data_IF_171974327846
#
_entry.id   IF_171974327846
#
_cell.length_a   1.000
_cell.length_b   1.000
_cell.length_c   1.000
_cell.angle_alpha   90.00
_cell.angle_beta   90.00
_cell.angle_gamma   90.00
#
_symmetry.space_group_name_H-M   'P 1'
#
loop_
_entity.id
_entity.type
_entity.pdbx_description
1 polymer ?
#
# COMPACT_ATOMS: atom_id res chain seq x y z
N UNK A 1 -4.76 20.57 -4.61
CA UNK A 1 -4.21 21.14 -3.37
C UNK A 1 -3.18 20.77 -2.83
N UNK A 2 -2.19 22.15 -2.76
CA UNK A 2 -0.78 21.46 -2.56
C UNK A 2 -0.64 21.12 -0.73
N UNK A 3 0.49 20.52 -0.85
CA UNK A 3 0.89 20.33 0.94
C UNK A 3 0.53 21.54 1.98
N UNK A 4 1.52 22.84 1.21
CA UNK A 4 1.25 23.54 2.28
C UNK A 4 -0.10 24.72 2.12
N UNK A 5 -0.94 24.08 0.88
CA UNK A 5 -2.45 25.17 0.52
C UNK A 5 -2.86 24.42 1.66
N UNK A 6 -2.98 22.93 2.08
CA UNK A 6 -3.90 21.97 2.75
C UNK A 6 -3.09 22.23 3.85
N UNK A 7 -1.86 22.32 4.47
CA UNK A 7 -1.42 22.87 6.04
C UNK A 7 -2.01 24.30 6.41
N UNK A 8 -2.17 25.13 5.35
CA UNK A 8 -2.05 26.48 5.71
C UNK A 8 -4.13 26.75 6.08
N UNK A 9 -4.45 25.79 5.31
CA UNK A 9 -6.25 25.56 5.10
C UNK A 9 -6.68 24.87 6.60
N UNK A 10 -5.60 24.49 7.35
CA UNK A 10 -6.46 23.47 8.08
C UNK A 10 -5.22 23.85 9.40
N UNK A 11 -4.56 24.88 9.33
CA UNK A 11 -3.47 25.32 10.87
C UNK A 11 -4.67 25.23 11.78
N UNK A 12 -5.46 25.46 12.51
CA UNK A 12 -6.03 25.88 13.90
C UNK A 12 -7.16 24.30 13.66
N UNK A 13 -6.84 23.13 12.65
CA UNK A 13 -8.25 22.53 12.59
C UNK A 13 -7.33 20.74 13.38
N UNK A 14 -7.48 20.11 14.32
CA UNK A 14 -7.32 19.22 14.76
C UNK A 14 -7.77 17.89 14.00
N UNK A 15 -7.31 16.88 13.60
CA UNK A 15 -7.00 16.14 12.54
C UNK A 15 -6.50 14.98 12.75
N UNK A 16 -7.35 13.92 13.44
CA UNK A 16 -7.53 12.44 13.75
C UNK A 16 -6.98 11.49 12.82
N UNK A 17 -5.75 11.03 12.63
CA UNK A 17 -5.31 10.34 11.68
C UNK A 17 -4.64 9.13 12.05
N UNK A 18 -5.28 7.45 11.94
CA UNK A 18 -4.65 6.41 12.81
C UNK A 18 -3.56 5.96 11.60
N UNK A 19 -3.63 5.89 10.12
CA UNK A 19 -2.68 5.87 9.18
C UNK A 19 -2.75 6.77 8.30
N UNK A 20 -1.52 7.03 7.68
CA UNK A 20 -0.82 7.90 6.92
C UNK A 20 -0.39 7.53 5.83
N UNK A 21 -1.05 7.11 4.86
CA UNK A 21 -0.12 6.27 3.61
C UNK A 21 0.45 7.84 2.76
N UNK A 22 1.78 7.34 1.78
CA UNK A 22 2.61 8.39 1.29
C UNK A 22 2.99 7.50 0.35
N UNK A 23 3.12 8.27 -0.90
CA UNK A 23 3.50 7.75 -2.03
C UNK A 23 4.23 8.82 -3.33
N UNK A 24 5.07 9.40 -2.73
CA UNK A 24 5.58 10.41 -3.57
C UNK A 24 6.13 9.78 -4.45
N UNK A 25 6.54 11.09 -5.86
CA UNK A 25 6.69 10.60 -6.99
C UNK A 25 7.77 9.74 -7.22
N UNK A 26 7.87 8.18 -7.65
CA UNK A 26 9.04 7.81 -7.62
C UNK A 26 10.30 7.85 -8.89
N UNK A 27 10.02 9.06 -9.99
CA UNK A 27 10.22 8.92 -10.97
C UNK A 27 11.98 8.87 -11.21
N UNK A 28 12.10 9.83 -10.42
CA UNK A 28 13.58 10.11 -10.02
C UNK A 28 14.55 8.80 -9.41
N UNK A 29 14.12 9.09 -8.64
CA UNK A 29 14.70 7.44 -7.83
C UNK A 29 14.78 5.85 -8.70
N UNK A 30 13.93 6.30 -9.58
CA UNK A 30 13.69 4.70 -10.18
C UNK A 30 15.18 4.02 -10.64
N UNK A 31 15.37 3.15 -11.03
CA UNK A 31 16.50 2.17 -11.81
C UNK A 31 15.87 2.59 -13.13
N UNK A 32 15.48 2.56 -13.88
CA UNK A 32 14.79 3.36 -15.28
C UNK A 32 14.98 4.84 -15.40
N UNK A 33 15.51 5.36 -14.59
CA UNK A 33 15.89 6.58 -14.69
C UNK A 33 17.44 6.86 -15.22
N UNK A 34 17.80 7.01 -16.45
CA UNK A 34 18.93 7.15 -16.97
C UNK A 34 19.69 8.52 -17.42
N UNK A 35 18.49 9.13 -17.32
CA UNK A 35 19.13 11.16 -17.72
C UNK A 35 18.28 11.57 -16.68
N UNK A 36 19.23 13.17 -16.99
CA UNK A 36 18.34 14.40 -15.99
C UNK A 36 16.97 14.76 -16.79
N UNK A 37 16.22 15.22 -15.37
CA UNK A 37 14.76 15.63 -16.08
C UNK A 37 14.59 16.81 -15.82
N UNK A 38 13.68 17.56 -16.20
CA UNK A 38 13.17 18.81 -15.48
C UNK A 38 12.28 18.47 -14.20
N UNK A 39 12.29 17.31 -14.33
CA UNK A 39 10.96 17.58 -12.84
C UNK A 39 12.24 16.51 -11.69
N UNK A 40 12.97 16.34 -11.90
CA UNK A 40 13.91 15.77 -10.79
C UNK A 40 14.31 16.49 -9.81
N UNK A 41 13.97 17.89 -9.52
CA UNK A 41 13.79 18.71 -7.98
C UNK A 41 12.55 18.78 -7.96
N UNK A 42 11.63 18.52 -8.28
CA UNK A 42 9.92 18.49 -7.83
C UNK A 42 10.08 17.18 -7.02
N UNK A 43 10.72 16.29 -7.68
CA UNK A 43 10.71 14.71 -7.27
C UNK A 43 10.69 15.01 -5.79
N UNK A 44 12.07 15.34 -6.05
CA UNK A 44 12.90 15.06 -4.69
C UNK A 44 12.16 16.15 -3.50
N UNK A 45 11.96 17.00 -4.05
CA UNK A 45 10.77 18.22 -3.22
C UNK A 45 9.72 17.57 -2.53
N UNK A 46 8.90 16.67 -3.47
CA UNK A 46 7.49 15.99 -3.03
C UNK A 46 7.57 15.29 -1.85
N UNK A 47 8.79 14.25 -1.95
CA UNK A 47 9.59 13.80 -1.10
C UNK A 47 9.93 13.68 0.85
N UNK A 48 10.42 15.00 0.46
CA UNK A 48 10.59 15.95 1.98
C UNK A 48 9.06 17.07 2.08
N UNK A 49 9.07 17.01 1.55
CA UNK A 49 7.55 17.78 1.85
C UNK A 49 6.57 17.13 2.60
N UNK A 50 6.64 15.11 2.79
CA UNK A 50 5.74 14.51 3.41
C UNK A 50 6.11 15.01 4.80
N UNK A 51 7.37 15.36 5.45
CA UNK A 51 7.93 15.44 6.85
C UNK A 51 6.82 16.42 7.39
N UNK A 52 6.58 17.43 6.19
CA UNK A 52 5.28 18.38 7.00
C UNK A 52 4.01 17.99 7.54
N UNK A 53 4.00 17.49 6.27
CA UNK A 53 2.21 16.30 6.33
C UNK A 53 2.18 16.04 7.67
N UNK A 54 2.98 14.66 8.09
CA UNK A 54 3.53 14.07 9.24
C UNK A 54 3.80 14.97 10.02
N UNK A 55 4.38 15.63 10.64
CA UNK A 55 4.30 16.77 11.50
C UNK A 55 3.00 17.53 11.42
N UNK A 56 2.29 18.33 11.04
CA UNK A 56 0.79 18.54 11.00
C UNK A 56 0.01 17.50 11.76
N UNK A 57 0.28 16.28 11.18
CA UNK A 57 -1.09 14.88 11.07
C UNK A 57 -1.10 14.35 12.57
N UNK A 58 0.25 14.12 12.41
CA UNK A 58 1.19 13.33 13.77
C UNK A 58 0.33 11.82 13.68
N UNK A 59 -0.10 11.38 12.65
CA UNK A 59 -0.30 9.83 12.54
C UNK A 59 0.19 8.52 13.41
N UNK A 60 -0.88 7.24 13.83
CA UNK A 60 -0.20 6.50 14.77
C UNK A 60 0.35 5.68 13.97
N UNK A 61 0.06 5.17 12.40
CA UNK A 61 1.29 4.93 11.87
C UNK A 61 1.39 5.26 10.33
N UNK A 62 2.36 5.55 9.98
CA UNK A 62 2.61 5.71 8.39
C UNK A 62 3.49 5.03 8.19
N UNK A 63 2.71 4.78 6.18
CA UNK A 63 2.92 3.61 5.03
C UNK A 63 3.58 4.53 3.99
N UNK A 64 4.57 4.33 3.39
CA UNK A 64 5.48 5.22 2.38
C UNK A 64 5.56 3.87 1.54
N UNK A 65 5.64 4.08 0.47
CA UNK A 65 5.69 3.24 -1.00
C UNK A 65 6.78 4.27 -2.46
N UNK A 66 8.06 3.68 -1.91
CA UNK A 66 8.81 3.75 -3.04
C UNK A 66 9.27 2.78 -3.95
N UNK A 67 10.21 3.02 -5.01
CA UNK A 67 11.25 2.55 -5.93
C UNK A 67 12.23 2.14 -4.99
N UNK A 68 12.50 0.62 -5.76
CA UNK A 68 13.57 0.14 -5.02
C UNK A 68 15.23 1.06 -4.92
N UNK A 69 15.01 1.47 -6.11
CA UNK A 69 15.92 2.22 -6.80
C UNK A 69 16.85 3.67 -5.63
N UNK A 70 15.98 4.11 -4.65
CA UNK A 70 16.20 4.85 -3.42
C UNK A 70 17.30 4.42 -2.12
N UNK A 71 17.24 2.47 -2.83
CA UNK A 71 18.01 1.87 -2.02
C UNK A 71 19.90 1.98 -2.30
N UNK A 72 19.62 2.29 -3.89
CA UNK A 72 21.35 2.14 -4.74
C UNK A 72 22.00 3.68 -3.88
N UNK A 73 23.23 2.90 -3.80
CA UNK A 73 24.51 4.16 -3.63
C UNK A 73 24.36 5.64 -3.83
N UNK A 74 23.77 6.03 -5.37
CA UNK A 74 23.91 7.33 -6.08
C UNK A 74 22.28 7.81 -5.23
N UNK A 75 21.49 7.09 -4.24
CA UNK A 75 20.39 7.43 -4.20
C UNK A 75 20.49 7.46 -2.29
N UNK A 76 20.96 7.11 -1.94
CA UNK A 76 20.70 6.33 -0.60
C UNK A 76 20.83 7.09 0.59
N UNK A 77 21.41 8.56 0.00
CA UNK A 77 21.21 9.85 1.18
C UNK A 77 19.86 10.23 1.42
N UNK A 78 19.07 9.99 0.70
CA UNK A 78 17.63 10.38 0.39
C UNK A 78 16.44 9.63 1.25
N UNK A 79 17.17 8.11 1.36
CA UNK A 79 16.90 7.16 1.81
C UNK A 79 16.76 7.49 3.70
N UNK A 80 18.39 8.11 3.78
CA UNK A 80 18.66 8.17 4.95
C UNK A 80 18.23 9.55 5.68
N UNK A 81 18.18 10.55 4.60
CA UNK A 81 17.31 11.48 5.41
C UNK A 81 15.98 11.40 5.41
N UNK A 82 15.60 11.02 4.45
CA UNK A 82 13.96 10.44 5.16
C UNK A 82 13.69 9.42 6.47
N UNK A 83 14.15 8.69 6.93
CA UNK A 83 14.79 7.66 7.68
C UNK A 83 15.16 9.05 9.25
N UNK A 84 15.60 10.13 8.62
CA UNK A 84 16.07 10.85 9.75
C UNK A 84 14.90 12.21 10.05
N UNK A 85 14.30 12.19 9.29
CA UNK A 85 13.24 12.98 9.29
C UNK A 85 11.79 12.16 10.19
N UNK A 86 11.73 11.29 10.00
CA UNK A 86 10.74 10.29 10.85
C UNK A 86 11.79 10.70 12.46
N UNK A 87 12.53 9.81 12.22
CA UNK A 87 13.25 9.58 13.67
C UNK A 87 13.56 11.32 14.69
N UNK A 88 13.02 11.98 13.80
CA UNK A 88 13.54 13.85 14.70
C UNK A 88 11.80 13.74 14.60
N UNK A 89 10.96 13.37 14.50
CA UNK A 89 9.60 13.46 14.79
C UNK A 89 9.37 12.39 15.69
N UNK A 90 10.20 11.49 16.52
CA UNK A 90 10.12 10.91 17.63
C UNK A 90 9.49 9.14 17.15
N UNK A 91 9.60 9.45 15.45
CA UNK A 91 8.79 7.83 14.83
C UNK A 91 9.66 7.02 15.12
N UNK A 92 9.48 5.36 15.42
CA UNK A 92 9.86 4.26 14.97
C UNK A 92 9.95 3.69 13.67
N UNK A 93 11.31 3.50 13.32
CA UNK A 93 10.66 3.23 11.71
C UNK A 93 11.08 1.68 10.50
N UNK A 94 11.05 1.01 10.52
CA UNK A 94 11.37 -0.39 9.82
C UNK A 94 10.84 -0.18 8.47
N UNK A 95 11.59 -0.52 7.55
CA UNK A 95 11.80 -0.39 6.14
C UNK A 95 12.13 -1.82 5.15
N UNK A 96 12.01 -2.18 4.18
CA UNK A 96 11.71 -3.15 3.95
C UNK A 96 11.82 -3.25 2.35
N UNK A 97 12.43 -3.81 1.07
CA UNK A 97 12.58 -4.13 -0.33
C UNK A 97 11.52 -5.35 -0.31
N UNK A 98 10.43 -5.39 -0.73
CA UNK A 98 9.27 -6.19 -1.38
C UNK A 98 9.22 -6.83 -2.42
N UNK A 99 9.19 -8.16 -2.85
CA UNK A 99 8.81 -8.60 -3.58
C UNK A 99 7.13 -9.06 -4.24
N UNK A 100 6.37 -7.50 -4.51
CA UNK A 100 5.25 -7.51 -4.87
C UNK A 100 4.04 -9.45 -4.99
N UNK A 101 5.37 -9.85 -5.90
CA UNK A 101 4.73 -11.13 -6.41
C UNK A 101 4.65 -12.07 -5.06
N UNK A 102 4.91 -12.13 -3.87
CA UNK A 102 5.15 -13.00 -2.61
C UNK A 102 3.70 -12.23 -1.66
N UNK A 103 3.19 -11.16 -2.37
CA UNK A 103 1.60 -10.39 -1.69
C UNK A 103 0.70 -11.24 -3.05
N UNK A 104 1.37 -11.72 -4.15
CA UNK A 104 0.02 -12.00 -5.19
C UNK A 104 -0.28 -11.11 -6.21
N UNK A 105 0.86 -10.16 -6.35
CA UNK A 105 0.45 -9.66 -7.75
C UNK A 105 1.38 -10.65 -8.87
N UNK A 106 1.19 -10.12 -9.43
CA UNK A 106 1.58 -11.27 -11.47
C UNK A 106 2.81 -10.82 -11.85
N UNK A 107 3.49 -9.91 -11.03
CA UNK A 107 4.61 -8.84 -11.62
C UNK A 107 5.83 -9.32 -10.30
N UNK A 108 7.13 -9.89 -11.21
CA UNK A 108 8.49 -9.40 -10.51
C UNK A 108 8.69 -7.76 -10.01
N UNK A 109 7.67 -7.13 -9.47
CA UNK A 109 7.49 -5.90 -8.97
C UNK A 109 8.44 -5.83 -7.26
N UNK A 110 9.42 -4.82 -7.38
CA UNK A 110 9.89 -4.61 -6.30
C UNK A 110 9.48 -3.54 -6.03
N UNK A 111 9.64 -2.74 -4.41
CA UNK A 111 9.33 -1.46 -3.91
C UNK A 111 9.72 -1.94 -2.24
N UNK A 112 10.28 -0.60 -2.07
CA UNK A 112 10.73 -0.26 -0.77
C UNK A 112 9.19 0.28 -0.16
N UNK A 113 8.90 -0.56 0.93
CA UNK A 113 7.90 -0.15 2.03
C UNK A 113 8.49 0.42 3.39
N UNK A 114 8.21 1.37 3.78
CA UNK A 114 8.24 1.63 5.03
C UNK A 114 7.36 1.68 6.18
N UNK A 115 7.21 0.98 7.43
CA UNK A 115 6.62 1.37 8.06
C UNK A 115 7.09 2.43 9.67
N UNK A 116 6.22 3.27 9.90
CA UNK A 116 6.55 4.67 11.06
C UNK A 116 5.36 4.20 11.87
N UNK A 117 5.67 4.04 12.93
CA UNK A 117 4.93 4.50 14.48
C UNK A 117 5.20 5.23 15.49
N UNK A 118 4.36 5.94 15.77
CA UNK A 118 4.07 6.98 16.24
C UNK A 118 4.56 7.08 18.05
N UNK A 119 5.20 7.84 18.72
CA UNK A 119 5.53 7.51 20.16
C UNK A 119 4.48 7.31 20.69
N UNK A 120 4.94 5.87 21.55
CA UNK A 120 3.88 4.90 22.09
C UNK A 120 2.83 4.38 21.62
N UNK A 121 3.38 3.87 20.31
CA UNK A 121 2.76 2.97 19.46
C UNK A 121 3.88 1.56 19.35
N UNK A 122 2.88 0.48 19.26
CA UNK A 122 4.25 -0.39 18.92
C UNK A 122 4.59 -0.37 17.47
N UNK A 123 5.75 -0.39 17.03
CA UNK A 123 5.96 -0.85 15.44
C UNK A 123 5.81 -1.71 14.70
N UNK A 124 4.81 -2.21 13.77
CA UNK A 124 3.84 -3.44 12.93
C UNK A 124 5.05 -4.02 12.23
N UNK A 125 5.52 -5.45 12.44
CA UNK A 125 5.91 -6.09 11.13
C UNK A 125 5.64 -6.06 10.30
N UNK A 126 6.01 -6.06 9.37
CA UNK A 126 5.88 -6.42 7.89
C UNK A 126 4.69 -7.91 7.75
N UNK A 127 3.43 -7.68 6.79
CA UNK A 127 3.09 -8.60 6.66
C UNK A 127 3.52 -10.24 6.29
N UNK A 128 3.36 -11.11 6.70
CA UNK A 128 4.13 -12.49 6.09
C UNK A 128 3.34 -13.14 4.39
N UNK A 129 4.69 -13.20 4.28
CA UNK A 129 4.32 -13.59 2.30
C UNK A 129 3.09 -14.66 1.90
N UNK A 130 2.11 -14.51 1.24
CA UNK A 130 0.81 -15.02 0.91
C UNK A 130 1.42 -15.95 0.11
N UNK A 131 2.28 -16.18 -1.21
CA UNK A 131 2.54 -16.81 -2.24
C UNK A 131 4.00 -16.76 -2.40
N UNK A 132 4.48 -17.73 -2.92
CA UNK A 132 5.90 -18.48 -3.32
C UNK A 132 5.78 -18.85 -4.12
N UNK A 133 7.17 -19.60 -4.75
CA UNK A 133 7.55 -20.10 -6.29
C UNK A 133 6.78 -21.48 -5.78
N UNK A 134 6.13 -21.66 -6.83
CA UNK A 134 5.15 -23.66 -6.55
C UNK A 134 4.50 -23.79 -5.73
N UNK A 135 3.90 -22.65 -4.59
CA UNK A 135 3.37 -22.82 -3.58
C UNK A 135 4.15 -23.68 -1.78
N UNK A 136 5.51 -23.49 -2.06
CA UNK A 136 6.42 -24.12 -1.02
C UNK A 136 6.04 -23.07 0.48
N UNK A 137 6.28 -24.12 1.55
CA UNK A 137 5.68 -24.04 2.31
C UNK A 137 4.11 -23.43 2.96
N UNK A 138 3.58 -24.19 1.80
CA UNK A 138 1.73 -24.10 2.10
C UNK A 138 1.06 -22.94 1.97
N UNK A 139 2.28 -22.02 1.31
CA UNK A 139 1.61 -20.49 0.50
C UNK A 139 0.82 -20.79 -0.79
N UNK A 140 0.36 -19.75 -1.25
CA UNK A 140 -0.28 -20.16 -2.77
C UNK A 140 0.91 -19.83 -3.72
N UNK A 141 0.75 -20.40 -5.18
CA UNK A 141 1.64 -20.17 -5.90
C UNK A 141 1.37 -18.63 -6.21
N UNK A 142 2.77 -18.34 -7.02
CA UNK A 142 2.71 -17.05 -7.76
C UNK A 142 1.27 -16.57 -8.47
N UNK A 143 1.16 -15.95 -8.58
CA UNK A 143 0.02 -15.55 -9.26
C UNK A 143 0.67 -14.94 -10.57
N UNK A 144 0.26 -15.63 -12.10
CA UNK A 144 1.17 -15.98 -13.32
C UNK A 144 -0.03 -14.68 -13.99
N UNK A 145 0.67 -14.50 -15.22
CA UNK A 145 0.21 -13.71 -16.13
C UNK A 145 -1.15 -14.15 -16.49
N UNK A 146 -1.54 -15.67 -17.17
CA UNK A 146 -2.49 -16.73 -17.46
C UNK A 146 -3.82 -16.36 -16.46
N UNK A 147 -3.22 -16.25 -14.70
CA UNK A 147 -4.45 -16.28 -14.02
C UNK A 147 -4.89 -14.78 -13.80
N UNK A 148 -4.00 -13.48 -13.75
CA UNK A 148 -4.18 -12.27 -13.78
C UNK A 148 -5.39 -12.28 -14.98
N UNK A 149 -5.23 -12.43 -16.13
CA UNK A 149 -5.96 -11.96 -17.23
C UNK A 149 -7.12 -12.79 -17.62
N UNK A 150 -7.26 -14.46 -16.68
CA UNK A 150 -8.28 -15.28 -17.24
C UNK A 150 -9.76 -14.81 -16.72
N UNK A 151 -10.02 -13.91 -16.42
CA UNK A 151 -11.26 -13.88 -15.46
C UNK A 151 -12.12 -12.34 -16.73
N UNK A 152 -11.20 -12.22 -17.61
CA UNK A 152 -11.19 -10.91 -18.59
C UNK A 152 -12.21 -11.68 -19.55
N UNK A 153 -13.10 -10.94 -20.36
CA UNK A 153 -14.26 -11.62 -21.24
C UNK A 153 -14.58 -10.74 -22.54
N UNK A 154 -15.00 -11.11 -23.44
CA UNK A 154 -15.13 -10.29 -24.71
C UNK A 154 -16.47 -8.93 -23.70
N UNK A 155 -16.36 -7.81 -24.03
CA UNK A 155 -17.43 -7.02 -23.72
C UNK A 155 -16.97 -5.95 -22.42
N UNK A 156 -16.28 -6.84 -21.52
CA UNK A 156 -15.60 -6.11 -20.28
C UNK A 156 -14.77 -4.55 -20.67
N UNK A 157 -15.03 -3.86 -19.59
CA UNK A 157 -14.18 -2.37 -20.47
C UNK A 157 -13.05 -2.16 -20.47
N UNK A 158 -12.79 -1.32 -21.01
CA UNK A 158 -11.18 -1.36 -21.72
C UNK A 158 -10.78 -2.57 -22.27
N UNK A 159 -11.47 -3.40 -22.63
CA UNK A 159 -11.02 -4.75 -23.32
C UNK A 159 -11.30 -5.15 -24.49
N UNK A 160 -11.08 -4.01 -25.55
CA UNK A 160 -11.07 -3.76 -27.13
C UNK A 160 -10.12 -3.84 -27.71
N UNK A 161 -10.09 -5.58 -28.79
CA UNK A 161 -8.98 -5.85 -29.21
C UNK A 161 -9.09 -4.95 -30.08
N UNK A 162 -10.02 -3.97 -30.95
CA UNK A 162 -9.43 -3.46 -32.25
C UNK A 162 -8.72 -2.27 -32.27
N UNK A 163 -8.56 -1.84 -30.90
CA UNK A 163 -8.06 -1.06 -30.44
C UNK A 163 -6.15 -1.47 -30.00
N UNK A 164 -6.20 -2.41 -29.97
CA UNK A 164 -4.40 -3.05 -29.86
C UNK A 164 -3.22 -2.75 -31.12
N UNK A 165 -2.67 -2.99 -30.89
CA UNK A 165 -1.57 -2.81 -31.81
C UNK A 165 -1.46 -4.73 -32.10
N UNK A 166 -1.22 -5.01 -33.59
CA UNK A 166 -0.85 -6.43 -33.62
C UNK A 166 0.14 -6.79 -34.76
N UNK A 167 0.76 -7.76 -34.38
CA UNK A 167 2.11 -7.76 -34.83
C UNK A 167 2.06 -8.92 -36.03
N UNK A 168 2.89 -8.28 -37.21
CA UNK A 168 2.77 -9.61 -38.33
C UNK A 168 4.64 -9.01 -38.94
N UNK A 169 5.48 -10.18 -38.27
CA UNK A 169 5.35 -11.48 -37.92
C UNK A 169 4.47 -11.72 -36.67
N UNK A 170 4.69 -12.55 -36.28
CA UNK A 170 3.80 -12.92 -34.72
C UNK A 170 5.34 -12.88 -33.53
N UNK A 171 5.36 -12.11 -32.32
CA UNK A 171 6.31 -12.10 -31.76
C UNK A 171 6.24 -13.62 -31.28
N UNK A 172 7.64 -13.80 -30.50
CA UNK A 172 7.76 -15.49 -29.80
C UNK A 172 6.70 -15.24 -28.87
N UNK A 173 6.28 -16.62 -28.62
CA UNK A 173 5.01 -16.72 -27.38
C UNK A 173 5.86 -16.86 -26.23
N UNK A 174 4.76 -15.82 -25.37
CA UNK A 174 5.41 -15.95 -23.74
C UNK A 174 4.84 -16.85 -22.93
N UNK A 175 5.51 -17.62 -22.39
CA UNK A 175 4.19 -18.54 -21.43
C UNK A 175 3.66 -17.89 -20.55
N UNK A 176 2.50 -18.48 -20.22
CA UNK A 176 1.06 -17.83 -19.63
C UNK A 176 1.38 -17.63 -18.41
N UNK A 177 1.88 -18.67 -17.87
CA UNK A 177 2.38 -19.38 -16.23
C UNK A 177 3.21 -18.62 -15.81
N UNK A 178 4.13 -17.68 -16.24
CA UNK A 178 5.22 -16.96 -15.90
C UNK A 178 4.73 -15.80 -14.95
N UNK A 179 5.19 -15.16 -14.28
CA UNK A 179 4.93 -13.60 -13.88
C UNK A 179 5.99 -12.68 -14.82
N UNK A 180 4.90 -11.86 -14.71
CA UNK A 180 4.60 -10.34 -15.65
C UNK A 180 6.06 -9.78 -15.42
N UNK A 181 6.64 -8.83 -16.56
CA UNK A 181 7.66 -7.61 -16.50
C UNK A 181 7.11 -6.87 -15.35
N UNK A 182 7.84 -5.91 -14.89
CA UNK A 182 7.19 -4.58 -14.15
C UNK A 182 6.81 -3.82 -15.62
N UNK A 183 4.98 -3.60 -15.07
CA UNK A 183 4.26 -2.40 -15.52
C UNK A 183 4.73 -1.20 -15.40
N UNK A 184 5.17 -0.60 -16.79
CA UNK A 184 6.16 1.11 -16.40
C UNK A 184 4.60 1.94 -17.31
N UNK A 185 4.57 3.52 -17.41
CA UNK A 185 3.85 3.93 -18.10
C UNK A 185 4.50 4.38 -19.19
N UNK A 186 5.65 4.13 -19.85
CA UNK A 186 6.02 4.10 -20.78
C UNK A 186 5.91 2.69 -21.25
N UNK A 187 5.87 2.24 -22.73
CA UNK A 187 5.38 1.17 -23.33
C UNK A 187 6.24 -0.18 -22.58
N UNK A 188 5.75 -1.30 -22.56
CA UNK A 188 6.14 -2.69 -21.96
C UNK A 188 6.40 -3.45 -23.42
N UNK A 189 7.30 -3.97 -23.07
CA UNK A 189 7.58 -5.10 -23.83
C UNK A 189 6.82 -6.43 -23.83
N UNK A 190 5.71 -5.86 -22.91
CA UNK A 190 4.88 -7.39 -22.46
C UNK A 190 3.81 -7.16 -23.91
N UNK A 191 3.92 -8.40 -24.79
CA UNK A 191 2.64 -8.51 -25.69
C UNK A 191 1.44 -10.00 -24.84
N UNK A 192 0.45 -10.17 -25.44
CA UNK A 192 -0.14 -11.08 -25.41
C UNK A 192 0.28 -12.31 -25.48
N UNK A 193 -0.24 -13.18 -24.97
CA UNK A 193 1.31 -14.95 -24.86
C UNK A 193 1.32 -15.24 -26.24
N UNK A 194 0.42 -15.05 -27.00
CA UNK A 194 0.37 -15.56 -28.35
C UNK A 194 1.36 -15.20 -29.41
N UNK A 195 1.73 -14.18 -28.86
CA UNK A 195 2.54 -13.04 -29.63
C UNK A 195 1.88 -12.41 -30.44
N UNK A 196 0.48 -12.15 -30.60
CA UNK A 196 -0.27 -11.77 -31.92
C UNK A 196 -0.59 -10.32 -31.59
N UNK A 197 -0.57 -9.88 -30.18
CA UNK A 197 -1.04 -8.08 -30.04
C UNK A 197 -0.74 -7.98 -28.70
N UNK A 198 -0.54 -6.51 -28.23
CA UNK A 198 -0.18 -5.60 -27.18
C UNK A 198 -1.28 -6.37 -26.27
N UNK A 199 -1.34 -6.34 -25.02
CA UNK A 199 -2.38 -6.32 -24.08
C UNK A 199 -3.43 -5.04 -24.32
N UNK A 200 -4.78 -5.34 -24.22
CA UNK A 200 -5.75 -4.40 -23.27
C UNK A 200 -5.18 -3.30 -22.24
N UNK A 201 -6.02 -2.02 -22.23
CA UNK A 201 -6.23 -1.08 -21.12
C UNK A 201 -6.28 -2.34 -19.83
N UNK A 202 -7.11 -2.92 -19.78
CA UNK A 202 -8.01 -4.16 -18.98
C UNK A 202 -7.09 -5.19 -18.45
N UNK A 203 -6.51 -5.62 -19.44
CA UNK A 203 -5.05 -6.99 -19.27
C UNK A 203 -3.93 -6.29 -18.44
N UNK A 204 -3.69 -5.03 -18.78
CA UNK A 204 -2.45 -4.27 -17.71
C UNK A 204 -2.74 -3.97 -16.39
N UNK A 205 -4.32 -3.35 -16.82
CA UNK A 205 -4.85 -3.52 -15.07
C UNK A 205 -4.73 -4.39 -14.27
N UNK A 206 -5.50 -5.94 -14.68
CA UNK A 206 -5.06 -7.03 -13.74
C UNK A 206 -4.07 -7.62 -13.70
N UNK A 207 -3.04 -7.30 -14.48
CA UNK A 207 -1.93 -8.00 -14.38
C UNK A 207 -0.96 -6.85 -13.19
N UNK A 208 -1.76 -5.78 -13.13
CA UNK A 208 -0.93 -4.52 -11.99
C UNK A 208 -2.09 -5.04 -10.62
N UNK A 209 -3.10 -5.96 -10.44
CA UNK A 209 -3.53 -6.01 -9.40
C UNK A 209 -4.87 -5.08 -9.50
N UNK A 210 -5.21 -4.66 -10.14
CA UNK A 210 -6.39 -4.15 -10.19
C UNK A 210 -7.68 -4.93 -10.30
N UNK A 211 -8.93 -4.73 -8.95
CA UNK A 211 -10.00 -5.36 -9.79
C UNK A 211 -10.57 -5.17 -11.21
N UNK A 212 -11.05 -6.42 -11.56
CA UNK A 212 -11.61 -6.42 -12.82
C UNK A 212 -12.68 -5.44 -13.45
N UNK A 213 -13.34 -4.91 -12.03
CA UNK A 213 -14.43 -3.70 -12.04
C UNK A 213 -14.11 -2.32 -11.55
N UNK A 214 -12.83 -1.95 -11.52
CA UNK A 214 -12.48 -0.92 -11.48
C UNK A 214 -12.37 0.03 -12.44
N UNK A 215 -13.00 1.21 -11.98
CA UNK A 215 -13.22 2.39 -13.20
C UNK A 215 -12.26 3.20 -13.30
N UNK A 216 -11.60 3.80 -14.48
CA UNK A 216 -10.92 4.19 -14.51
C UNK A 216 -11.25 5.22 -15.57
N UNK A 217 -10.39 6.76 -15.42
CA UNK A 217 -11.21 7.76 -16.04
C UNK A 217 -10.11 9.00 -16.74
N UNK A 218 -10.15 9.35 -17.86
CA UNK A 218 -9.10 9.85 -18.97
C UNK A 218 -8.81 9.51 -20.01
N UNK A 219 -8.00 9.91 -20.89
CA UNK A 219 -7.44 9.56 -22.10
C UNK A 219 -6.72 8.34 -22.03
N UNK A 220 -6.97 7.26 -23.20
CA UNK A 220 -6.03 6.06 -22.77
C UNK A 220 -5.15 6.42 -22.91
N UNK A 221 -4.13 7.17 -22.90
CA UNK A 221 -1.92 7.64 -21.74
C UNK A 221 -2.84 8.14 -20.86
N UNK A 222 -3.65 8.56 -20.51
CA UNK A 222 -3.75 8.63 -19.41
C UNK A 222 -4.11 7.29 -18.32
N UNK A 223 -5.07 7.09 -18.62
CA UNK A 223 -5.52 5.28 -18.08
C UNK A 223 -3.70 4.93 -17.81
N UNK A 224 -3.50 4.55 -18.85
CA UNK A 224 -2.12 4.02 -19.26
C UNK A 224 -0.79 4.09 -17.96
N UNK A 225 -1.12 5.40 -17.74
CA UNK A 225 -0.20 6.27 -16.80
C UNK A 225 -0.98 5.73 -15.32
N UNK A 226 -1.47 6.06 -14.98
CA UNK A 226 -2.65 5.46 -13.74
C UNK A 226 -1.94 4.12 -13.53
N UNK A 227 -2.14 2.92 -14.51
CA UNK A 227 -1.80 1.88 -14.42
C UNK A 227 -0.55 1.36 -13.83
N UNK A 228 0.33 2.31 -14.62
CA UNK A 228 1.63 1.96 -14.32
C UNK A 228 2.62 2.53 -13.33
N UNK A 229 2.26 3.95 -12.81
CA UNK A 229 2.05 4.20 -11.66
C UNK A 229 1.68 3.55 -10.31
N UNK A 230 0.88 2.70 -10.06
CA UNK A 230 0.22 1.98 -9.35
C UNK A 230 0.82 1.32 -8.63
N UNK A 231 0.61 2.11 -6.90
CA UNK A 231 0.85 0.82 -5.77
C UNK A 231 -0.27 -0.50 -5.85
N UNK A 232 0.07 -1.68 -6.64
CA UNK A 232 -0.79 -2.72 -6.57
C UNK A 232 -1.99 -2.59 -5.82
N UNK A 233 -2.66 -2.77 -6.19
CA UNK A 233 -4.54 -2.61 -5.03
C UNK A 233 -4.56 -4.05 -4.25
N UNK A 234 -4.54 -5.36 -5.31
CA UNK A 234 -4.26 -6.88 -4.51
C UNK A 234 -3.26 -6.67 -3.37
N UNK A 235 -2.16 -6.21 -3.77
CA UNK A 235 -0.75 -6.13 -2.40
C UNK A 235 -1.24 -5.36 -1.29
N UNK A 236 -1.28 -4.30 -1.33
CA UNK A 236 -2.26 -3.08 -0.68
C UNK A 236 -3.00 -3.55 0.53
N UNK A 237 -3.85 -4.33 -0.43
CA UNK A 237 -4.84 -5.21 0.55
C UNK A 237 -4.47 -6.00 1.22
N UNK A 238 -2.86 -6.86 1.36
CA UNK A 238 -2.36 -7.26 2.47
C UNK A 238 -2.24 -6.91 3.44
N UNK A 239 -1.36 -5.65 2.53
CA UNK A 239 -0.46 -4.42 4.05
C UNK A 239 -1.72 -4.01 4.63
N UNK A 240 -2.38 -3.34 4.56
CA UNK A 240 -3.75 -2.80 5.27
C UNK A 240 -4.54 -3.57 5.81
N UNK A 241 -5.17 -4.75 5.83
CA UNK A 241 -5.81 -5.77 6.54
C UNK A 241 -4.85 -5.91 7.25
N UNK A 242 -3.69 -6.29 7.65
CA UNK A 242 -2.12 -6.90 8.37
C UNK A 242 -2.16 -5.46 9.28
N UNK A 243 -1.81 -4.73 9.10
CA UNK A 243 -2.03 -3.00 9.50
C UNK A 243 -2.99 -2.53 10.91
N UNK A 244 -4.42 -3.12 10.11
CA UNK A 244 -5.95 -3.15 10.52
C UNK A 244 -5.81 -4.10 11.81
N UNK A 245 -5.47 -5.19 11.36
CA UNK A 245 -5.72 -6.28 12.25
C UNK A 245 -4.31 -5.79 13.35
N UNK A 246 -3.35 -5.27 13.23
CA UNK A 246 -1.96 -4.86 14.20
C UNK A 246 -3.26 -4.06 14.85
N UNK A 247 -3.60 -2.75 14.56
CA UNK A 247 -4.45 -1.53 15.48
C UNK A 247 -5.35 -2.17 16.51
N UNK A 248 -6.28 -2.83 15.50
CA UNK A 248 -7.05 -3.72 16.63
C UNK A 248 -6.92 -4.61 17.77
N UNK A 249 -5.84 -4.89 17.61
CA UNK A 249 -5.19 -5.67 18.65
C UNK A 249 -4.36 -5.00 19.26
N UNK A 250 -3.74 -3.89 18.83
CA UNK A 250 -3.16 -3.15 20.12
C UNK A 250 -4.34 -2.29 20.50
N UNK A 251 -5.15 -1.69 20.59
CA UNK A 251 -6.47 -1.56 21.18
C UNK A 251 -7.14 -2.20 21.72
N UNK A 252 -6.94 -3.59 21.93
CA UNK A 252 -8.31 -4.49 22.18
C UNK A 252 -9.36 -4.39 22.22
N UNK A 253 -9.64 -3.70 20.15
CA UNK A 253 -10.83 -4.20 19.60
C UNK A 253 -11.34 -5.36 18.68
N UNK A 254 -11.93 -5.56 18.20
CA UNK A 254 -12.86 -6.75 17.67
C UNK A 254 -12.62 -6.17 15.96
N UNK A 255 -12.78 -5.93 14.76
CA UNK A 255 -13.29 -6.02 13.33
C UNK A 255 -14.31 -5.60 13.27
N UNK A 256 -15.11 -4.55 13.74
CA UNK A 256 -16.24 -4.15 12.94
C UNK A 256 -17.36 -5.12 12.13
N UNK A 257 -18.22 -5.65 12.64
CA UNK A 257 -19.43 -6.70 12.00
C UNK A 257 -20.16 -5.45 11.95
N UNK A 258 -20.68 -5.16 10.32
CA UNK A 258 -22.15 -4.92 10.52
C UNK A 258 -23.04 -5.21 10.64
N UNK A 259 -23.96 -4.69 11.75
CA UNK A 259 -25.17 -5.25 12.24
C UNK A 259 -25.98 -5.76 11.26
N UNK A 260 -26.62 -6.73 11.56
CA UNK A 260 -27.54 -7.35 10.26
C UNK A 260 -28.73 -5.79 10.23
N UNK A 261 -29.58 -6.12 9.65
CA UNK A 261 -30.60 -5.06 9.28
C UNK A 261 -31.91 -4.97 10.24
N UNK A 262 -31.22 -6.48 11.08
CA UNK A 262 -32.55 -6.79 11.26
C UNK A 262 -32.33 -6.52 13.15
N UNK A 263 -31.22 -5.77 13.63
CA UNK A 263 -31.07 -5.26 15.13
C UNK A 263 -31.42 -4.16 15.28
N UNK A 264 -33.04 -4.30 16.23
CA UNK A 264 -33.93 -3.08 16.59
C UNK A 264 -32.76 -2.90 17.56
N UNK A 265 -32.12 -1.70 17.89
CA UNK A 265 -31.49 -0.98 19.11
C UNK A 265 -32.89 -0.33 19.69
N UNK A 266 -33.44 -1.37 21.35
CA UNK A 266 -33.89 -0.88 22.12
C UNK A 266 -33.37 0.26 22.67
N UNK A 267 -33.59 1.37 23.17
CA UNK A 267 -33.19 2.56 23.88
C UNK A 267 -33.34 2.57 24.92
N UNK A 268 -32.80 1.68 25.79
CA UNK A 268 -33.38 1.83 27.30
C UNK A 268 -33.04 3.05 28.11
N UNK A 269 -34.06 3.81 27.43
CA UNK A 269 -34.10 5.17 28.53
C UNK A 269 -35.56 5.07 29.14
N UNK A 270 -35.25 4.14 29.83
CA UNK A 270 -36.24 4.38 30.76
C UNK A 270 -35.74 3.87 32.34
N UNK A 271 -35.46 4.74 33.26
CA UNK A 271 -35.12 4.69 34.59
C UNK A 271 -36.08 3.68 35.22
N UNK A 272 -35.24 2.32 35.89
CA UNK A 272 -35.90 1.90 37.58
C UNK A 272 -34.41 1.06 37.96
N UNK A 273 -34.63 1.18 38.84
CA UNK A 273 -33.67 0.76 40.28
C UNK A 273 -33.29 -0.88 40.63
N UNK A 274 -32.76 -1.53 40.65
CA UNK A 274 -32.01 -2.36 41.36
C UNK A 274 -30.60 -3.00 40.79
N UNK A 275 -30.12 -3.02 42.67
CA UNK A 275 -28.77 -3.61 42.64
C UNK A 275 -29.07 -5.47 42.10
N UNK A 276 -27.83 -6.23 41.31
CA UNK A 276 -26.68 -7.30 41.81
C UNK A 276 -25.84 -7.22 40.97
N UNK A 277 -24.92 -7.60 41.73
CA UNK A 277 -23.11 -8.31 41.43
C UNK A 277 -23.57 -9.68 40.68
N UNK A 278 -22.53 -8.95 39.53
CA UNK A 278 -21.59 -10.93 39.15
C UNK A 278 -20.39 -10.02 38.58
N UNK A 279 -19.21 -10.55 39.32
CA UNK A 279 -18.26 -10.44 38.66
C UNK A 279 -17.78 -12.20 37.94
N UNK A 280 -16.29 -12.24 37.41
CA UNK A 280 -15.73 -13.32 37.11
C UNK A 280 -15.30 -13.51 35.79
N UNK A 281 -14.24 -13.80 35.34
CA UNK A 281 -12.92 -13.96 36.26
C UNK A 281 -11.97 -14.11 34.80
N UNK A 282 -10.66 -13.67 35.40
CA UNK A 282 -9.53 -13.40 33.99
C UNK A 282 -8.59 -14.74 34.31
N UNK A 283 -8.35 -15.74 33.14
CA UNK A 283 -7.80 -16.40 32.58
C UNK A 283 -6.54 -16.45 31.75
N UNK A 284 -5.33 -16.11 32.17
CA UNK A 284 -4.24 -15.79 31.42
C UNK A 284 -3.77 -17.40 30.53
N UNK A 285 -2.74 -16.85 29.45
CA UNK A 285 -2.23 -17.93 29.19
C UNK A 285 -1.19 -17.14 28.07
N UNK A 286 0.18 -17.19 28.10
CA UNK A 286 1.12 -16.65 27.13
C UNK A 286 1.53 -18.23 26.45
N UNK A 287 2.11 -17.76 25.27
CA UNK A 287 3.72 -18.38 24.97
C UNK A 287 4.60 -17.47 23.91
N UNK A 288 5.83 -17.85 25.03
CA UNK A 288 6.99 -17.81 24.27
C UNK A 288 7.67 -17.58 22.47
N UNK A 289 8.33 -16.50 22.33
CA UNK A 289 9.30 -16.18 21.05
C UNK A 289 10.01 -17.62 20.73
N UNK A 290 9.77 -16.98 19.28
CA UNK A 290 11.45 -17.58 18.97
C UNK A 290 11.90 -16.59 17.34
N UNK A 291 13.13 -16.44 17.96
CA UNK A 291 14.23 -15.91 16.80
C UNK A 291 14.07 -14.84 15.45
N UNK A 292 15.41 -14.26 15.52
CA UNK A 292 15.64 -13.28 14.26
C UNK A 292 16.41 -13.83 13.53
N UNK A 293 15.91 -13.11 11.97
CA UNK A 293 16.41 -12.83 10.60
C UNK A 293 16.81 -11.58 9.99
N UNK A 294 18.22 -12.01 9.94
CA UNK A 294 18.83 -10.74 9.65
C UNK A 294 18.57 -9.99 8.17
N UNK A 295 17.64 -8.94 8.44
CA UNK A 295 17.99 -7.63 6.94
C UNK A 295 17.10 -6.57 7.85
N UNK A 296 16.78 -6.50 9.15
CA UNK A 296 16.19 -5.32 9.76
C UNK A 296 16.76 -4.67 10.92
N UNK A 297 16.27 -3.06 10.50
CA UNK A 297 16.94 -1.93 11.04
C UNK A 297 16.06 -1.38 11.79
N UNK A 298 15.65 -1.62 13.06
CA UNK A 298 15.18 -0.80 13.83
C UNK A 298 15.61 0.31 15.27
N UNK A 299 14.63 1.50 15.76
CA UNK A 299 15.52 2.47 16.21
C UNK A 299 14.09 2.91 17.07
N UNK A 300 13.84 2.56 18.58
CA UNK A 300 12.99 2.72 19.75
C UNK A 300 13.11 3.98 20.26
N UNK A 301 12.29 4.78 20.83
CA UNK A 301 12.22 6.00 21.71
C UNK A 301 10.97 6.22 23.20
N UNK A 302 11.25 6.84 24.00
CA UNK A 302 10.53 6.49 25.60
C UNK A 302 9.19 6.68 25.51
N UNK A 303 8.17 6.36 26.54
CA UNK A 303 6.87 6.56 26.74
C UNK A 303 6.01 7.83 27.24
N UNK A 304 5.31 8.25 26.77
CA UNK A 304 3.92 9.08 27.87
C UNK A 304 2.47 9.31 27.14
N UNK A 305 2.08 9.01 27.96
CA UNK A 305 0.43 8.84 27.72
C UNK A 305 -0.61 9.85 28.22
N UNK A 306 -1.10 10.63 27.00
CA UNK A 306 -2.58 10.47 27.41
C UNK A 306 -3.36 10.67 26.03
N UNK A 307 -4.84 10.20 25.94
CA UNK A 307 -5.63 10.45 24.90
C UNK A 307 -7.23 10.86 25.39
N UNK A 308 -7.75 11.68 24.11
CA UNK A 308 -9.48 11.96 24.28
C UNK A 308 -9.88 11.67 23.07
N UNK A 309 -11.00 11.23 23.09
CA UNK A 309 -11.46 10.87 21.72
C UNK A 309 -12.86 12.29 20.97
N UNK A 310 -12.38 12.44 19.59
CA UNK A 310 -13.38 12.85 19.27
C UNK A 310 -13.54 12.28 17.54
N UNK A 311 -14.38 13.14 16.21
CA UNK A 311 -15.06 12.09 15.37
C UNK A 311 -14.53 12.10 14.04
N UNK A 312 -14.48 11.49 12.73
CA UNK A 312 -13.90 10.96 12.12
C UNK A 312 -14.62 11.57 10.33
N UNK A 313 -13.40 12.05 9.77
CA UNK A 313 -13.87 12.50 8.60
C UNK A 313 -12.43 12.07 7.90
N UNK A 314 -12.13 11.51 6.53
CA UNK A 314 -10.55 11.17 5.67
C UNK A 314 -10.91 12.04 4.81
N UNK A 315 -9.81 12.83 4.90
CA UNK A 315 -9.42 13.90 3.68
C UNK A 315 -8.47 12.96 2.55
N UNK A 316 -8.60 13.49 1.43
CA UNK A 316 -7.63 12.58 0.18
C UNK A 316 -6.65 13.74 -0.05
N UNK A 317 -5.31 13.65 -0.06
CA UNK A 317 -4.43 15.21 -0.82
C UNK A 317 -3.89 14.47 -1.78
N UNK A 318 -3.79 15.00 -2.78
CA UNK A 318 -2.73 14.86 -3.83
C UNK A 318 -1.56 15.58 -4.03
N UNK A 319 -0.60 14.80 -4.34
CA UNK A 319 0.81 14.66 -3.90
C UNK A 319 1.49 14.75 -5.46
N UNK A 320 0.70 14.77 -6.48
CA UNK A 320 1.25 14.80 -7.97
C UNK A 320 1.09 16.13 -8.46
#
# INVERSE_FOLDING_TARGET
MSIDEFIKATKDRLMRVDVLHLSPPCQYFSPAHTHQSVHDEANIYALFACSELINKLRPRLITLEQTFGITHERHYQYLKALIGDYTQLGYSVRWKVVRLCTWGLAQDRKRLIILAAAPGENLPPFPKDTHSVNGAGGLEPFTTIGKAIGSIHVGDDLHNLDSVKYYRPRRAPLDPNRLAGTITTGGSEMYYPDGSRDFTLREYACIQGFPKHHKFIGSKTCIRRQIGNAFPPNTVRVLYQHLEDWLLQQDGMTRYQSIPDNVFIVDDSDDDDSDEYLRWQTSSGAPSSPEIDEDIMEIACPRERRRGILHRGSPFIDLT
#
